data_IF_082238367200
#
_entry.id   IF_082238367200
#
_cell.length_a   1.000
_cell.length_b   1.000
_cell.length_c   1.000
_cell.angle_alpha   90.00
_cell.angle_beta   90.00
_cell.angle_gamma   90.00
#
_symmetry.space_group_name_H-M   'P 1'
#
loop_
_entity.id
_entity.type
_entity.pdbx_description
1 polymer ?
#
# COMPACT_ATOMS: atom_id res chain seq x y z
N UNK A 1 1.68 -1.48 9.42
CA UNK A 1 2.78 -2.28 9.62
C UNK A 1 2.82 -3.43 8.47
N UNK A 2 1.26 -4.06 8.34
CA UNK A 2 0.70 -4.58 6.91
C UNK A 2 0.89 -4.44 5.53
N UNK A 3 0.75 -2.50 5.45
CA UNK A 3 0.88 -2.36 3.87
C UNK A 3 2.06 -2.27 3.74
N UNK A 4 3.03 -2.40 4.16
CA UNK A 4 4.47 -2.13 3.86
C UNK A 4 4.71 -3.42 3.43
N UNK A 5 5.01 -4.39 4.14
CA UNK A 5 4.61 -6.23 4.01
C UNK A 5 4.31 -6.43 2.21
N UNK A 6 3.02 -5.94 2.51
CA UNK A 6 2.43 -6.29 1.07
C UNK A 6 3.25 -5.68 0.19
N UNK A 7 3.64 -4.20 0.34
CA UNK A 7 3.50 -3.51 -0.84
C UNK A 7 4.93 -4.39 -1.56
N UNK A 8 6.09 -4.80 -0.50
CA UNK A 8 7.10 -5.55 -0.63
C UNK A 8 6.83 -7.11 -1.21
N UNK A 9 6.09 -7.41 -0.63
CA UNK A 9 5.10 -8.75 -1.43
C UNK A 9 5.09 -8.82 -2.87
N UNK A 10 4.35 -7.93 -3.28
CA UNK A 10 4.06 -7.63 -4.45
C UNK A 10 5.27 -7.17 -5.45
N UNK A 11 5.86 -6.65 -4.68
CA UNK A 11 7.10 -5.97 -5.95
C UNK A 11 7.79 -7.67 -5.91
N UNK A 12 8.15 -8.41 -4.98
CA UNK A 12 8.65 -9.56 -4.92
C UNK A 12 7.65 -10.58 -6.26
N UNK A 13 6.88 -10.49 -6.07
CA UNK A 13 5.85 -11.04 -7.09
C UNK A 13 5.65 -10.87 -8.43
N UNK A 14 6.34 -9.38 -8.65
CA UNK A 14 6.18 -8.99 -9.99
C UNK A 14 7.32 -9.45 -10.60
N UNK A 15 7.99 -9.87 -10.17
CA UNK A 15 9.64 -10.12 -10.29
C UNK A 15 9.64 -11.85 -10.08
N UNK A 16 8.41 -12.54 -10.59
CA UNK A 16 8.26 -13.92 -10.16
C UNK A 16 8.29 -14.77 -8.95
N UNK A 17 8.82 -14.14 -7.83
CA UNK A 17 9.21 -14.31 -6.57
C UNK A 17 7.88 -14.50 -5.54
N UNK A 18 7.06 -15.79 -5.70
CA UNK A 18 5.79 -15.74 -5.14
C UNK A 18 5.76 -16.67 -3.75
N UNK A 19 6.78 -16.92 -3.19
CA UNK A 19 7.50 -17.37 -1.89
C UNK A 19 6.52 -18.50 -1.12
N UNK A 20 6.29 -18.97 -0.25
CA UNK A 20 5.31 -20.26 0.36
C UNK A 20 3.93 -19.83 -0.25
N UNK A 21 3.55 -20.55 -0.89
CA UNK A 21 2.33 -20.69 -1.88
C UNK A 21 1.41 -22.32 -1.37
N UNK A 22 0.32 -22.14 -1.37
CA UNK A 22 -0.77 -23.49 -1.61
C UNK A 22 -1.90 -22.70 -2.41
N UNK A 23 -1.96 -24.21 -3.18
CA UNK A 23 -3.98 -24.31 -3.90
C UNK A 23 -5.00 -24.73 -2.91
N UNK A 24 -5.52 -23.75 -3.10
CA UNK A 24 -6.63 -23.73 -1.87
C UNK A 24 -8.28 -24.25 -2.78
N UNK A 25 -7.82 -24.54 -3.85
CA UNK A 25 -9.11 -25.22 -4.86
C UNK A 25 -9.64 -23.92 -5.78
N UNK A 26 -10.29 -24.66 -7.34
CA UNK A 26 -10.92 -23.62 -8.03
C UNK A 26 -9.99 -22.93 -8.52
N UNK A 27 -8.57 -23.07 -8.92
CA UNK A 27 -7.78 -22.41 -9.45
C UNK A 27 -7.32 -21.29 -8.64
N UNK A 28 -7.78 -21.35 -7.39
CA UNK A 28 -7.19 -20.32 -6.17
C UNK A 28 -5.77 -20.88 -5.54
N UNK A 29 -4.75 -19.92 -5.37
CA UNK A 29 -3.97 -19.85 -4.46
C UNK A 29 -3.94 -19.17 -3.70
N UNK A 30 -3.49 -19.54 -2.26
CA UNK A 30 -2.98 -18.56 -1.17
C UNK A 30 -1.48 -18.62 -1.52
N UNK A 31 -0.73 -17.22 -1.12
CA UNK A 31 0.61 -16.93 -0.87
C UNK A 31 0.53 -16.46 0.95
N UNK A 32 0.94 -17.35 1.67
CA UNK A 32 1.07 -17.14 3.07
C UNK A 32 2.42 -16.40 3.60
N UNK A 33 2.21 -15.21 4.55
CA UNK A 33 3.48 -14.18 4.87
C UNK A 33 3.36 -14.74 6.54
N UNK A 34 4.57 -15.20 6.68
CA UNK A 34 5.45 -15.89 8.02
C UNK A 34 5.51 -14.67 8.96
N UNK A 35 4.23 -13.57 8.96
CA UNK A 35 4.30 -11.93 10.21
C UNK A 35 3.36 -11.92 10.82
N UNK A 36 3.32 -11.63 11.61
CA UNK A 36 2.20 -10.57 12.29
C UNK A 36 1.21 -11.40 12.66
N UNK A 37 -0.09 -11.57 12.44
CA UNK A 37 -1.57 -11.39 12.47
C UNK A 37 -1.74 -12.49 11.37
N UNK A 38 -1.01 -13.48 10.85
CA UNK A 38 -1.14 -14.55 9.59
C UNK A 38 -1.58 -14.10 8.84
N UNK A 39 -0.98 -13.09 7.53
CA UNK A 39 -1.45 -12.77 6.29
C UNK A 39 -1.64 -13.62 5.46
N UNK A 40 -2.54 -13.67 4.32
CA UNK A 40 -2.63 -14.46 3.53
C UNK A 40 -3.41 -13.46 1.94
N UNK A 41 -2.86 -13.46 1.43
CA UNK A 41 -3.19 -13.01 0.17
C UNK A 41 -3.62 -14.25 -0.94
N UNK A 42 -4.29 -13.93 -1.77
CA UNK A 42 -5.47 -15.08 -2.69
C UNK A 42 -4.79 -15.06 -3.90
N UNK A 43 -4.65 -15.57 -4.83
CA UNK A 43 -4.63 -15.13 -6.31
C UNK A 43 -5.09 -16.20 -7.19
N UNK A 44 -5.46 -15.42 -8.26
CA UNK A 44 -5.36 -16.32 -9.42
C UNK A 44 -4.21 -16.25 -10.63
N UNK A 45 -3.53 -17.17 -10.98
CA UNK A 45 -2.62 -16.78 -12.33
C UNK A 45 -2.80 -17.14 -13.46
N UNK A 46 -3.08 -16.22 -14.61
CA UNK A 46 -3.59 -16.30 -16.23
C UNK A 46 -2.12 -16.24 -17.31
N UNK A 47 -1.68 -17.51 -17.42
CA UNK A 47 -0.75 -17.34 -18.31
C UNK A 47 0.57 -16.57 -17.13
N UNK A 48 0.83 -15.21 -18.11
CA UNK A 48 1.53 -14.24 -17.28
C UNK A 48 1.05 -13.22 -16.17
N UNK A 49 -0.37 -13.29 -16.01
CA UNK A 49 -1.26 -12.76 -15.37
C UNK A 49 -1.48 -12.58 -13.99
N UNK A 50 -0.99 -12.37 -12.72
CA UNK A 50 -0.92 -12.57 -11.46
C UNK A 50 -2.22 -11.41 -11.13
N UNK A 51 -3.68 -12.15 -10.44
CA UNK A 51 -4.39 -11.35 -10.32
C UNK A 51 -4.80 -11.72 -8.68
N UNK A 52 -4.30 -10.82 -8.05
CA UNK A 52 -3.88 -10.84 -6.14
C UNK A 52 -5.47 -9.96 -5.77
N UNK A 53 -6.51 -10.94 -5.15
CA UNK A 53 -7.31 -10.81 -4.06
C UNK A 53 -6.66 -10.62 -2.69
N UNK A 54 -6.72 -9.12 -1.88
CA UNK A 54 -6.26 -9.02 -0.57
C UNK A 54 -7.32 -9.27 0.31
N UNK A 55 -6.41 -10.64 0.81
CA UNK A 55 -7.32 -11.17 2.31
C UNK A 55 -6.61 -11.01 3.77
N UNK A 56 -7.71 -10.55 4.57
CA UNK A 56 -7.10 -9.40 5.34
C UNK A 56 -7.47 -10.26 6.36
N UNK A 57 -6.75 -11.27 7.17
CA UNK A 57 -7.64 -12.19 8.28
C UNK A 57 -6.68 -13.22 8.76
N UNK A 58 -7.07 -13.19 9.79
CA UNK A 58 -6.43 -13.86 11.12
C UNK A 58 -6.88 -15.52 11.22
N UNK A 59 -6.01 -16.49 11.46
CA UNK A 59 -6.88 -18.23 11.19
C UNK A 59 -8.44 -18.28 11.59
N UNK A 60 -9.07 -17.51 12.18
CA UNK A 60 -10.02 -17.56 12.65
C UNK A 60 -10.90 -17.25 11.49
N UNK A 61 -10.57 -16.78 10.49
CA UNK A 61 -11.02 -15.98 9.15
C UNK A 61 -10.77 -16.50 7.89
N UNK A 62 -9.44 -17.21 7.63
CA UNK A 62 -9.05 -17.99 6.42
C UNK A 62 -10.45 -18.87 5.74
N UNK A 63 -11.46 -19.51 6.68
CA UNK A 63 -12.24 -20.23 5.33
C UNK A 63 -13.13 -19.48 4.62
N UNK A 64 -13.59 -18.34 5.76
CA UNK A 64 -14.67 -17.65 4.85
C UNK A 64 -13.81 -16.50 3.79
N UNK A 65 -12.40 -16.21 4.00
CA UNK A 65 -11.39 -15.62 2.82
C UNK A 65 -11.37 -16.83 1.48
N UNK A 66 -11.16 -17.61 1.73
CA UNK A 66 -10.90 -19.20 1.05
C UNK A 66 -12.37 -18.69 0.09
N UNK A 67 -13.65 -18.91 1.20
CA UNK A 67 -14.77 -19.15 -0.16
C UNK A 67 -14.77 -17.53 -0.78
N UNK A 68 -14.82 -16.24 0.10
CA UNK A 68 -14.67 -15.31 -0.73
C UNK A 68 -13.74 -15.32 -1.86
N UNK A 69 -12.35 -15.83 -2.25
CA UNK A 69 -11.81 -15.59 -3.22
C UNK A 69 -11.69 -16.27 -4.24
N UNK A 70 -12.73 -17.96 -4.03
CA UNK A 70 -13.00 -18.45 -5.06
C UNK A 70 -14.46 -18.10 -5.32
N UNK A 71 -14.96 -17.56 -5.04
CA UNK A 71 -16.42 -16.55 -5.33
C UNK A 71 -15.81 -15.54 -6.53
N UNK A 72 -15.29 -14.98 -6.26
CA UNK A 72 -14.39 -13.94 -6.86
C UNK A 72 -14.01 -14.29 -7.85
N UNK A 73 -12.62 -14.99 -8.13
CA UNK A 73 -12.30 -15.87 -8.58
C UNK A 73 -13.48 -16.21 -10.11
N UNK A 74 -14.15 -17.07 -9.94
CA UNK A 74 -15.19 -17.53 -10.48
C UNK A 74 -16.00 -16.31 -11.26
N UNK A 75 -16.44 -15.00 -10.73
CA UNK A 75 -17.04 -14.27 -11.26
C UNK A 75 -16.27 -13.82 -12.28
N UNK A 76 -15.19 -13.64 -12.18
CA UNK A 76 -13.93 -13.02 -13.36
C UNK A 76 -13.74 -13.80 -14.45
N UNK A 77 -13.49 -15.28 -14.18
CA UNK A 77 -14.23 -16.48 -14.97
C UNK A 77 -15.04 -15.92 -16.08
N UNK A 78 -16.43 -16.05 -14.80
CA UNK A 78 -17.34 -15.61 -16.25
C UNK A 78 -17.48 -14.10 -16.82
N UNK A 79 -16.93 -12.90 -16.24
CA UNK A 79 -16.95 -12.05 -16.71
C UNK A 79 -15.41 -12.01 -18.09
N UNK A 80 -15.00 -12.95 -18.15
CA UNK A 80 -14.15 -13.02 -19.33
C UNK A 80 -13.97 -13.74 -20.26
N UNK A 81 -14.71 -14.61 -20.03
CA UNK A 81 -15.62 -15.30 -21.21
C UNK A 81 -15.77 -14.92 -22.35
N UNK A 82 -16.68 -13.74 -22.48
CA UNK A 82 -17.23 -12.22 -22.84
C UNK A 82 -16.08 -11.16 -22.98
N UNK A 83 -14.94 -10.47 -22.55
CA UNK A 83 -14.13 -9.52 -22.48
C UNK A 83 -12.85 -10.08 -21.97
N UNK A 84 -11.71 -9.72 -23.35
CA UNK A 84 -10.72 -9.61 -22.75
C UNK A 84 -10.22 -8.29 -22.00
N UNK A 85 -9.58 -7.96 -21.20
CA UNK A 85 -9.40 -7.10 -20.30
C UNK A 85 -7.36 -6.63 -20.99
N UNK A 86 -7.50 -5.81 -21.15
CA UNK A 86 -6.14 -5.54 -21.38
C UNK A 86 -5.19 -4.57 -20.39
N UNK A 87 -3.64 -5.62 -20.14
CA UNK A 87 -3.47 -4.60 -18.68
C UNK A 87 -3.70 -3.07 -18.52
N UNK A 88 -3.07 -2.36 -19.92
CA UNK A 88 -3.28 -0.91 -20.19
C UNK A 88 -4.44 -0.27 -19.89
N UNK A 89 -5.25 -1.49 -19.77
CA UNK A 89 -7.06 -0.62 -19.21
C UNK A 89 -7.16 -0.75 -17.85
N UNK A 90 -6.12 -1.63 -17.18
CA UNK A 90 -6.96 -1.39 -15.55
C UNK A 90 -6.10 0.04 -15.10
N UNK A 91 -7.22 0.61 -13.97
CA UNK A 91 -6.87 1.90 -13.67
C UNK A 91 -5.61 1.38 -13.02
N UNK A 92 -4.66 2.67 -12.66
CA UNK A 92 -3.30 2.26 -12.14
C UNK A 92 -4.02 2.81 -10.24
N UNK A 93 -3.27 1.91 -9.70
CA UNK A 93 -3.64 2.23 -8.25
C UNK A 93 -2.94 3.48 -7.55
N UNK A 94 -4.01 4.16 -7.22
CA UNK A 94 -3.54 5.55 -6.95
C UNK A 94 -3.57 5.64 -5.02
N UNK A 95 -2.62 5.70 -4.52
CA UNK A 95 -2.69 5.60 -3.23
C UNK A 95 -2.90 6.68 -2.26
N UNK A 96 -3.22 8.05 -3.14
CA UNK A 96 -3.79 9.05 -2.43
C UNK A 96 -5.60 8.74 -2.30
N UNK A 97 -6.33 8.16 -3.06
CA UNK A 97 -7.50 7.71 -2.61
C UNK A 97 -7.89 7.66 -1.61
N UNK A 98 -7.03 6.99 -1.09
CA UNK A 98 -6.76 5.71 0.52
C UNK A 98 -6.43 6.77 1.54
N UNK A 99 -6.15 7.63 1.30
CA UNK A 99 -5.42 8.35 2.67
C UNK A 99 -6.51 9.50 3.12
N UNK A 100 -7.98 9.09 3.11
CA UNK A 100 -8.88 9.81 3.35
C UNK A 100 -8.87 10.34 5.05
N UNK A 101 -8.45 9.87 5.79
CA UNK A 101 -8.11 9.85 7.21
C UNK A 101 -6.81 10.02 7.72
N UNK A 102 -6.56 10.90 8.93
CA UNK A 102 -4.91 11.14 9.52
C UNK A 102 -4.99 9.80 10.39
N UNK A 103 -5.62 8.78 10.63
CA UNK A 103 -4.68 7.41 10.83
C UNK A 103 -4.44 6.94 9.50
N UNK A 104 -4.80 6.97 8.43
CA UNK A 104 -4.78 6.35 6.64
C UNK A 104 -3.49 6.59 7.03
N UNK A 105 -3.00 8.14 7.11
CA UNK A 105 -1.92 8.48 6.75
C UNK A 105 -0.66 8.42 7.61
N UNK A 106 -0.80 8.34 8.79
CA UNK A 106 0.09 8.04 10.13
C UNK A 106 0.65 6.58 9.84
N UNK A 107 -0.50 5.56 9.02
CA UNK A 107 -0.08 4.14 8.74
C UNK A 107 0.73 4.39 7.97
N UNK A 108 0.52 4.84 6.49
CA UNK A 108 1.13 5.54 5.86
C UNK A 108 2.63 5.53 5.50
N UNK A 109 2.51 7.09 6.45
CA UNK A 109 3.92 7.80 6.67
C UNK A 109 5.04 6.50 7.20
N UNK A 110 4.01 5.66 8.96
CA UNK A 110 5.00 4.70 9.52
C UNK A 110 5.61 3.93 8.72
N UNK A 111 4.42 3.16 7.72
CA UNK A 111 4.76 2.87 6.29
C UNK A 111 5.77 3.06 5.54
N UNK A 112 6.46 4.29 5.59
CA UNK A 112 7.88 4.44 4.71
C UNK A 112 9.03 4.67 5.57
N UNK A 113 9.09 4.96 7.28
CA UNK A 113 9.74 5.20 7.73
C UNK A 113 10.38 3.81 8.57
N UNK A 114 10.19 2.81 8.84
CA UNK A 114 10.93 0.99 8.89
C UNK A 114 11.32 0.79 7.31
N UNK A 115 11.34 1.65 6.38
CA UNK A 115 12.19 1.35 5.37
C UNK A 115 13.63 1.80 5.15
N UNK A 116 14.16 3.13 6.18
CA UNK A 116 15.03 3.81 6.50
C UNK A 116 15.22 4.45 5.64
N UNK A 117 14.75 4.81 4.94
CA UNK A 117 14.91 6.15 3.54
C UNK A 117 14.29 7.06 3.41
N UNK A 118 15.58 7.90 3.64
CA UNK A 118 14.68 9.93 4.06
C UNK A 118 13.84 10.24 2.69
N UNK A 119 14.79 9.91 1.59
CA UNK A 119 13.79 10.39 -0.07
C UNK A 119 12.78 9.63 0.42
N UNK A 120 12.32 8.40 0.56
CA UNK A 120 10.83 8.04 0.65
C UNK A 120 9.87 8.28 1.70
N UNK A 121 10.48 9.02 2.62
CA UNK A 121 10.11 9.81 3.74
C UNK A 121 9.39 10.82 3.03
N UNK A 122 10.18 12.00 2.14
CA UNK A 122 10.20 13.15 1.44
C UNK A 122 8.90 12.84 0.70
N UNK A 123 8.95 12.27 -0.18
CA UNK A 123 7.82 11.55 -1.07
C UNK A 123 6.65 11.27 -0.47
N UNK A 124 6.60 10.62 0.64
CA UNK A 124 5.20 10.15 1.43
C UNK A 124 4.53 11.09 1.84
N UNK A 125 5.28 12.22 2.34
CA UNK A 125 4.66 13.33 3.23
C UNK A 125 3.95 13.98 1.87
N UNK A 126 4.86 13.85 0.13
CA UNK A 126 4.17 14.97 -0.76
C UNK A 126 2.95 14.61 -1.02
N UNK A 127 2.88 12.77 -1.20
CA UNK A 127 1.80 11.63 -1.45
C UNK A 127 0.50 12.16 -0.60
N UNK A 128 0.80 12.13 0.92
CA UNK A 128 -0.04 12.53 1.93
C UNK A 128 -0.47 14.05 1.76
N UNK A 129 0.38 14.90 1.49
CA UNK A 129 -0.33 16.69 1.28
C UNK A 129 -1.01 16.46 0.16
N UNK A 130 -0.50 15.89 -1.26
CA UNK A 130 -1.71 15.87 -2.44
C UNK A 130 -2.99 15.59 -1.55
N UNK A 131 -3.19 14.37 -1.37
CA UNK A 131 -4.57 13.48 -0.71
C UNK A 131 -5.46 14.32 0.08
N UNK A 132 -4.67 15.34 0.84
CA UNK A 132 -5.23 16.61 1.96
C UNK A 132 -5.61 18.20 1.22
N UNK A 133 -5.18 18.09 0.31
CA UNK A 133 -4.76 19.11 -0.74
C UNK A 133 -3.62 19.98 -0.45
N UNK A 134 -2.66 20.63 -1.60
CA UNK A 134 -1.65 20.81 -1.60
C UNK A 134 -1.68 22.77 -0.80
N UNK A 135 -3.17 23.19 -1.21
CA UNK A 135 -3.27 24.75 -0.96
C UNK A 135 -3.51 24.59 0.85
N UNK A 136 -4.16 23.59 1.49
CA UNK A 136 -4.73 23.49 2.88
C UNK A 136 -3.35 23.45 3.70
N UNK A 137 -2.47 22.55 3.12
CA UNK A 137 -1.20 21.55 3.72
C UNK A 137 -0.36 23.12 3.83
N UNK A 138 0.36 24.01 2.34
CA UNK A 138 0.44 25.07 2.65
C UNK A 138 0.22 26.25 3.31
N UNK A 139 -0.90 26.16 3.76
CA UNK A 139 -1.82 27.41 4.77
C UNK A 139 -1.20 26.65 6.37
N UNK A 140 -1.32 25.50 6.39
CA UNK A 140 -1.15 25.12 7.82
C UNK A 140 0.35 24.87 8.13
N UNK A 141 0.89 24.50 7.29
CA UNK A 141 2.30 24.56 7.29
C UNK A 141 3.49 25.76 7.22
N UNK A 142 2.74 26.62 7.43
CA UNK A 142 3.19 28.40 6.90
C UNK A 142 4.35 28.47 5.84
N UNK A 143 4.49 27.05 4.61
CA UNK A 143 4.75 27.42 3.50
C UNK A 143 4.48 27.61 2.58
N UNK A 144 5.23 27.54 1.59
CA UNK A 144 4.40 28.23 0.47
C UNK A 144 4.57 26.43 -0.94
N UNK A 145 3.38 26.87 -1.74
CA UNK A 145 3.12 25.37 -2.53
C UNK A 145 4.28 25.11 -3.28
N UNK A 146 5.08 25.90 -4.00
CA UNK A 146 6.37 26.23 -4.49
C UNK A 146 7.90 25.28 -3.63
N UNK A 147 7.77 25.76 -2.01
CA UNK A 147 8.35 25.52 -1.54
C UNK A 147 7.93 23.85 -1.00
N UNK A 148 6.38 23.29 -0.83
CA UNK A 148 6.37 22.29 -0.58
C UNK A 148 6.83 21.25 -1.72
N UNK A 149 6.13 21.54 -3.05
CA UNK A 149 6.56 20.98 -4.06
C UNK A 149 8.47 20.49 -4.37
N UNK A 150 9.37 21.64 -3.84
CA UNK A 150 10.16 21.58 -3.85
C UNK A 150 10.84 20.23 -3.06
N UNK A 151 10.49 20.70 -1.91
CA UNK A 151 10.84 19.77 -0.20
C UNK A 151 10.70 18.40 -0.38
N UNK A 152 9.45 18.06 -1.02
CA UNK A 152 8.72 16.75 -1.14
C UNK A 152 8.95 16.10 -2.24
N UNK A 153 9.70 16.00 -2.94
CA UNK A 153 10.57 15.00 -4.00
C UNK A 153 11.38 13.75 -3.34
N UNK A 154 10.77 13.11 -4.24
CA UNK A 154 11.93 11.81 -4.29
C UNK A 154 12.87 11.83 -4.02
N UNK A 155 13.75 12.98 -4.82
CA UNK A 155 15.44 13.23 -4.83
C UNK A 155 15.39 14.35 -3.78
N UNK A 156 14.29 14.91 -2.90
CA UNK A 156 15.08 15.52 -2.31
C UNK A 156 15.26 15.51 -0.62
N UNK A 157 16.09 16.46 -0.53
CA UNK A 157 16.69 16.59 1.21
C UNK A 157 15.96 17.09 2.35
N UNK A 158 14.81 17.49 2.42
CA UNK A 158 13.91 18.53 3.42
C UNK A 158 14.95 18.51 4.88
N UNK A 159 15.00 19.31 5.64
CA UNK A 159 15.42 20.07 6.52
C UNK A 159 14.27 19.31 7.77
N UNK A 160 14.32 18.87 9.24
CA UNK A 160 13.67 18.19 9.60
C UNK A 160 12.73 19.49 9.80
N UNK A 161 13.14 20.49 10.28
CA UNK A 161 11.80 21.43 10.28
C UNK A 161 10.97 21.76 9.15
N UNK A 162 10.90 21.68 8.20
CA UNK A 162 10.10 21.41 7.15
C UNK A 162 9.04 20.01 7.08
N UNK A 163 10.18 18.68 7.27
CA UNK A 163 8.99 17.84 7.89
C UNK A 163 8.38 17.75 8.87
N UNK A 164 8.37 18.17 10.35
CA UNK A 164 7.67 18.68 11.38
C UNK A 164 6.29 19.33 11.10
N UNK A 165 6.61 20.75 10.31
CA UNK A 165 5.52 21.03 9.80
C UNK A 165 4.48 20.82 9.18
N UNK A 166 5.19 19.97 8.13
CA UNK A 166 3.96 19.35 6.91
C UNK A 166 3.27 18.42 7.88
N UNK A 167 3.73 17.49 8.77
CA UNK A 167 3.25 16.39 9.58
C UNK A 167 2.48 17.28 10.67
N UNK A 168 2.75 18.07 11.21
CA UNK A 168 1.60 18.77 11.56
C UNK A 168 0.51 19.25 11.17
N UNK A 169 0.62 19.80 10.14
CA UNK A 169 -0.26 20.34 8.82
C UNK A 169 -1.00 19.07 8.55
N UNK A 170 -0.46 17.71 8.51
CA UNK A 170 -1.14 16.35 7.94
C UNK A 170 -2.18 15.85 9.37
N UNK A 171 -1.94 16.18 11.20
CA UNK A 171 -2.43 15.90 11.86
C UNK A 171 -1.72 14.75 12.19
N UNK A 172 -0.93 14.22 11.76
CA UNK A 172 0.35 13.36 12.32
C UNK A 172 1.95 14.05 12.69
N UNK A 173 1.93 12.81 13.71
CA UNK A 173 3.39 13.42 14.54
C UNK A 173 4.27 11.96 14.39
N UNK A 174 5.55 12.20 14.30
CA UNK A 174 6.33 11.12 14.15
C UNK A 174 7.15 10.87 15.97
N UNK A 175 6.94 9.39 15.93
CA UNK A 175 7.37 9.02 17.20
C UNK A 175 8.34 7.58 17.00
N UNK A 176 9.34 8.37 18.02
CA UNK A 176 10.60 7.61 18.09
C UNK A 176 10.18 6.19 18.98
N UNK A 177 10.45 4.68 18.75
CA UNK A 177 10.32 3.42 19.30
C UNK A 177 11.42 2.95 19.19
N UNK A 178 11.45 2.08 20.13
CA UNK A 178 12.83 0.80 20.47
C UNK A 178 13.12 0.21 19.27
N UNK A 179 14.23 0.39 18.52
CA UNK A 179 14.68 -0.29 17.51
C UNK A 179 15.10 -1.85 17.91
N UNK A 180 15.08 -2.27 19.29
CA UNK A 180 15.81 -3.48 20.32
C UNK A 180 14.94 -3.45 21.40
N UNK A 181 14.40 -4.37 21.63
CA UNK A 181 14.08 -4.59 23.03
C UNK A 181 14.63 -6.23 23.71
#
# INVERSE_FOLDING_TARGET
MTHRRLARRLEKVQHGNLGDVKSVGEGVFEMREHFGPSWHMYYIQRGAVLIAMLGGGDKATQTADIAKAIKLAASLEERTMTKKIKIADLPEFDITEHLDSEQAIAEYITIVLEENNPAALADALGVAARARGMTEIAKQSGLTREALYKALRSDAHPRFDTISRVCAALGVKLVAQPAHS
#
